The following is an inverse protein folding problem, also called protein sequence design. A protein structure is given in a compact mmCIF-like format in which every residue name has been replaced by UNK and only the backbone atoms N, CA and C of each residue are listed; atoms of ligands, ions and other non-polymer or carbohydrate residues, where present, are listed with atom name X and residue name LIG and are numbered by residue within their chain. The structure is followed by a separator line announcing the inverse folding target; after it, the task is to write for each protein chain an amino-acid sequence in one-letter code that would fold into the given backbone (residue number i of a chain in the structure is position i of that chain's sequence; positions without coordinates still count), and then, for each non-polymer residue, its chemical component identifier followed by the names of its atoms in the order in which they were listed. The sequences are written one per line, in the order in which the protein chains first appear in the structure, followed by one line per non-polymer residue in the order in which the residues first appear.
data_IF_715453468812
#
_entry.id   IF_715453468812
#
_cell.length_a   1.000
_cell.length_b   1.000
_cell.length_c   1.000
_cell.angle_alpha   90.00
_cell.angle_beta   90.00
_cell.angle_gamma   90.00
#
_symmetry.space_group_name_H-M   'P 1'
#
loop_
_entity.id
_entity.type
_entity.pdbx_description
1 polymer ?
#
# COMPACT_ATOMS: atom_id res chain seq x y z
N UNK A 1 40.62 -20.02 -37.25
CA UNK A 1 41.31 -21.63 -36.69
C UNK A 1 40.52 -21.45 -35.44
N UNK A 2 40.13 -22.55 -35.41
CA UNK A 2 39.37 -23.57 -33.98
C UNK A 2 38.50 -22.45 -33.40
N UNK A 3 37.41 -22.60 -33.29
CA UNK A 3 36.16 -23.83 -33.24
C UNK A 3 36.31 -24.60 -31.97
N UNK A 4 35.21 -24.25 -30.83
CA UNK A 4 34.98 -25.18 -29.78
C UNK A 4 33.44 -25.34 -29.90
N UNK A 5 32.70 -25.69 -30.11
CA UNK A 5 31.41 -26.34 -29.59
C UNK A 5 31.31 -26.58 -28.19
N UNK A 6 30.31 -26.71 -27.93
CA UNK A 6 30.70 -27.54 -25.97
C UNK A 6 29.10 -27.12 -25.74
N UNK A 7 27.49 -27.51 -25.69
CA UNK A 7 27.13 -28.67 -25.07
C UNK A 7 25.90 -27.93 -24.20
N UNK A 8 24.66 -27.76 -24.68
CA UNK A 8 23.29 -28.23 -23.87
C UNK A 8 23.58 -29.21 -22.75
N UNK A 9 23.41 -28.81 -21.67
CA UNK A 9 22.88 -29.86 -20.94
C UNK A 9 21.44 -29.29 -20.18
N UNK A 10 20.73 -30.12 -21.01
CA UNK A 10 19.36 -30.32 -20.65
C UNK A 10 18.88 -31.23 -19.33
N UNK A 11 19.00 -30.62 -18.16
CA UNK A 11 18.52 -31.17 -16.80
C UNK A 11 16.92 -31.29 -16.77
N UNK A 12 16.65 -32.21 -16.99
CA UNK A 12 14.87 -32.77 -16.60
C UNK A 12 15.06 -32.52 -15.44
N UNK A 13 13.39 -31.93 -14.66
CA UNK A 13 13.37 -31.75 -13.55
C UNK A 13 12.09 -32.35 -13.39
N UNK A 14 12.10 -33.55 -13.24
CA UNK A 14 11.25 -34.59 -12.74
C UNK A 14 11.07 -34.64 -11.27
N UNK A 15 10.28 -33.78 -10.59
CA UNK A 15 9.74 -34.08 -9.24
C UNK A 15 8.58 -32.94 -8.94
N UNK A 16 7.40 -32.80 -9.70
CA UNK A 16 6.79 -32.23 -8.93
C UNK A 16 4.67 -33.04 -9.17
N UNK A 17 4.81 -34.09 -9.23
CA UNK A 17 3.84 -34.97 -9.31
C UNK A 17 3.48 -35.87 -8.37
N UNK A 18 3.20 -35.88 -6.97
CA UNK A 18 3.63 -36.36 -5.75
C UNK A 18 3.29 -35.82 -4.38
N UNK A 19 1.92 -35.04 -4.57
CA UNK A 19 1.18 -34.52 -3.23
C UNK A 19 0.45 -33.67 -2.94
N UNK A 20 -0.71 -34.12 -4.02
CA UNK A 20 -2.17 -33.83 -4.14
C UNK A 20 -3.67 -34.95 -3.99
N UNK A 21 -3.25 -35.52 -2.78
CA UNK A 21 -4.13 -36.33 -2.67
C UNK A 21 -4.57 -36.78 -1.20
N UNK A 22 -4.45 -35.66 -0.34
CA UNK A 22 -4.81 -36.10 1.59
C UNK A 22 -5.21 -34.85 1.81
N UNK A 23 -5.91 -33.75 1.75
CA UNK A 23 -6.71 -32.66 2.31
C UNK A 23 -8.20 -32.26 1.40
N UNK A 24 -8.99 -33.61 1.58
CA UNK A 24 -10.26 -33.06 1.13
C UNK A 24 -11.23 -33.58 1.92
N UNK A 25 -11.63 -33.28 2.90
CA UNK A 25 -12.40 -33.52 3.88
C UNK A 25 -12.72 -32.77 5.08
N UNK A 26 -12.89 -31.48 5.44
CA UNK A 26 -13.71 -31.08 6.69
C UNK A 26 -14.00 -29.58 6.31
N UNK A 27 -14.60 -29.13 5.29
CA UNK A 27 -15.88 -28.29 5.40
C UNK A 27 -16.73 -27.93 3.93
N UNK A 28 -17.54 -28.34 4.43
CA UNK A 28 -19.04 -27.93 3.67
C UNK A 28 -20.35 -28.24 4.10
N UNK A 29 -20.64 -27.61 5.14
CA UNK A 29 -21.87 -27.70 5.84
C UNK A 29 -22.30 -26.18 5.80
N UNK A 30 -22.68 -25.72 4.59
CA UNK A 30 -23.52 -24.47 4.36
C UNK A 30 -24.44 -24.66 3.23
N UNK A 31 -26.03 -25.01 3.37
CA UNK A 31 -27.00 -24.33 2.58
C UNK A 31 -27.29 -25.34 1.35
N UNK A 32 -27.96 -26.53 1.69
CA UNK A 32 -29.06 -26.78 0.72
C UNK A 32 -30.32 -27.25 1.75
N UNK A 33 -31.35 -26.12 1.53
CA UNK A 33 -32.64 -26.13 1.51
C UNK A 33 -33.37 -27.23 0.37
N UNK A 34 -34.04 -28.06 0.79
CA UNK A 34 -34.58 -29.71 0.24
C UNK A 34 -35.10 -30.81 0.98
N UNK A 35 -36.12 -30.30 1.85
CA UNK A 35 -37.10 -31.38 2.37
C UNK A 35 -36.71 -32.98 1.97
N UNK A 36 -36.61 -33.81 3.14
CA UNK A 36 -37.92 -34.79 3.63
C UNK A 36 -37.61 -35.02 4.65
N UNK A 37 -38.41 -34.86 6.32
CA UNK A 37 -38.16 -35.54 6.98
C UNK A 37 -38.32 -37.10 6.84
N UNK A 38 -36.94 -37.92 6.92
CA UNK A 38 -37.18 -39.35 7.46
C UNK A 38 -36.34 -39.38 8.47
N UNK A 39 -37.13 -38.88 9.81
CA UNK A 39 -36.85 -39.77 11.12
C UNK A 39 -36.33 -41.16 11.11
N UNK A 40 -35.33 -41.54 10.68
CA UNK A 40 -34.30 -42.57 10.90
C UNK A 40 -34.62 -42.79 12.19
N UNK A 41 -35.66 -43.74 12.46
CA UNK A 41 -35.98 -44.69 14.15
C UNK A 41 -34.26 -45.25 14.01
N UNK A 42 -33.64 -44.66 14.73
CA UNK A 42 -32.52 -45.23 15.53
C UNK A 42 -32.69 -46.53 16.35
N UNK A 43 -32.40 -47.48 15.50
CA UNK A 43 -32.53 -48.55 16.30
C UNK A 43 -31.69 -49.34 17.00
N UNK A 44 -32.20 -49.24 18.36
CA UNK A 44 -31.69 -49.39 19.77
C UNK A 44 -31.33 -51.07 19.67
N UNK A 45 -30.02 -50.91 20.42
CA UNK A 45 -29.80 -52.84 20.64
C UNK A 45 -30.87 -53.26 21.47
N UNK A 46 -31.16 -54.42 21.15
CA UNK A 46 -32.44 -55.32 22.17
C UNK A 46 -31.42 -55.13 23.72
N UNK A 47 -32.39 -55.00 24.71
CA UNK A 47 -32.54 -54.84 26.31
C UNK A 47 -31.63 -56.07 26.62
N UNK A 48 -31.85 -57.40 26.04
CA UNK A 48 -31.24 -58.27 26.64
C UNK A 48 -29.79 -58.46 26.24
N UNK A 49 -28.86 -57.60 25.54
CA UNK A 49 -27.73 -57.64 24.72
C UNK A 49 -27.02 -56.73 25.85
N UNK A 50 -28.04 -55.37 25.85
CA UNK A 50 -27.19 -54.15 26.84
C UNK A 50 -27.39 -54.06 28.38
N UNK A 51 -28.15 -55.64 28.76
CA UNK A 51 -28.24 -55.87 30.22
C UNK A 51 -26.88 -56.72 30.23
N UNK A 52 -26.20 -57.77 29.34
CA UNK A 52 -24.94 -58.22 29.41
C UNK A 52 -23.64 -57.36 30.14
N UNK A 53 -22.83 -58.93 30.72
CA UNK A 53 -21.67 -58.49 31.43
C UNK A 53 -21.04 -58.74 30.41
N UNK A 54 -19.65 -58.32 30.88
CA UNK A 54 -18.24 -58.38 29.85
C UNK A 54 -18.19 -59.58 29.25
N UNK A 55 -18.04 -60.77 30.47
CA UNK A 55 -17.95 -61.65 29.87
C UNK A 55 -18.92 -62.74 28.82
N UNK A 56 -20.41 -62.58 29.45
CA UNK A 56 -21.46 -62.34 28.84
C UNK A 56 -21.35 -62.00 27.31
N UNK A 57 -21.04 -60.85 27.13
CA UNK A 57 -20.70 -60.33 25.81
C UNK A 57 -19.69 -60.60 25.02
N UNK A 58 -18.78 -61.20 25.41
CA UNK A 58 -17.57 -62.09 24.63
C UNK A 58 -18.09 -63.03 24.39
N UNK A 59 -18.41 -64.47 25.47
CA UNK A 59 -19.40 -64.93 24.74
C UNK A 59 -20.24 -65.29 23.54
N UNK A 60 -20.97 -64.32 23.79
CA UNK A 60 -22.01 -63.66 22.00
C UNK A 60 -20.84 -63.44 21.08
N UNK A 61 -19.62 -63.60 21.35
CA UNK A 61 -19.24 -63.33 19.75
C UNK A 61 -18.06 -64.86 19.68
N UNK A 62 -18.83 -66.03 20.21
CA UNK A 62 -18.24 -67.00 20.33
C UNK A 62 -17.00 -67.32 20.96
N UNK A 63 -16.44 -66.33 22.17
CA UNK A 63 -15.29 -66.14 22.56
C UNK A 63 -15.10 -66.52 23.71
N UNK A 64 -13.32 -66.98 24.13
CA UNK A 64 -13.61 -66.99 25.74
C UNK A 64 -13.17 -65.91 26.60
N UNK A 65 -13.45 -65.41 27.49
CA UNK A 65 -13.07 -64.30 28.65
C UNK A 65 -11.71 -64.05 28.62
N UNK A 66 -10.72 -64.85 27.76
CA UNK A 66 -9.09 -64.55 28.05
C UNK A 66 -9.16 -63.90 26.80
N UNK A 67 -9.78 -63.74 25.71
CA UNK A 67 -9.83 -63.60 24.36
C UNK A 67 -8.75 -62.00 24.43
N UNK A 68 -7.98 -62.01 23.22
CA UNK A 68 -7.21 -60.60 23.25
C UNK A 68 -8.33 -59.67 22.27
N UNK A 69 -7.81 -58.69 22.41
CA UNK A 69 -8.66 -57.40 22.03
C UNK A 69 -8.71 -57.74 20.21
N UNK A 70 -7.23 -58.22 19.49
CA UNK A 70 -7.71 -58.21 18.30
C UNK A 70 -8.46 -59.44 17.36
N UNK A 71 -8.65 -60.42 18.39
CA UNK A 71 -9.38 -61.89 18.08
C UNK A 71 -10.92 -61.11 17.80
N UNK A 72 -11.32 -60.44 18.63
CA UNK A 72 -12.56 -59.67 19.56
C UNK A 72 -12.80 -58.62 18.36
N UNK A 73 -11.84 -57.79 17.85
CA UNK A 73 -11.84 -57.10 16.56
C UNK A 73 -12.32 -57.86 15.37
N UNK A 74 -11.33 -59.09 15.00
CA UNK A 74 -11.45 -59.60 14.12
C UNK A 74 -13.01 -60.57 14.03
N UNK A 75 -13.29 -60.90 15.18
CA UNK A 75 -14.67 -61.62 15.32
C UNK A 75 -15.76 -60.59 14.86
N UNK A 76 -15.78 -59.59 15.67
CA UNK A 76 -16.89 -58.44 15.61
C UNK A 76 -16.80 -57.87 14.00
N UNK A 77 -15.75 -57.92 13.07
CA UNK A 77 -15.88 -57.43 11.90
C UNK A 77 -15.87 -58.56 10.51
N UNK A 78 -16.33 -59.62 11.46
CA UNK A 78 -16.82 -60.65 10.52
C UNK A 78 -18.68 -60.71 10.29
N UNK A 79 -18.77 -60.53 11.50
CA UNK A 79 -20.20 -60.45 12.38
C UNK A 79 -20.47 -59.48 11.25
N UNK A 80 -20.13 -58.05 11.56
CA UNK A 80 -20.77 -56.96 10.69
C UNK A 80 -20.65 -57.01 9.74
N UNK A 81 -19.81 -57.43 8.60
CA UNK A 81 -19.54 -58.18 7.19
C UNK A 81 -20.90 -58.63 7.08
N UNK A 82 -21.09 -59.72 7.62
CA UNK A 82 -22.46 -60.61 7.58
C UNK A 82 -23.50 -60.39 7.71
N UNK A 83 -24.04 -59.42 8.83
CA UNK A 83 -25.44 -59.23 8.91
C UNK A 83 -25.46 -57.65 7.71
N UNK A 84 -24.49 -56.75 7.56
CA UNK A 84 -24.77 -56.12 6.69
C UNK A 84 -24.96 -56.58 5.26
N UNK A 85 -24.32 -57.63 4.90
CA UNK A 85 -24.95 -58.18 3.89
C UNK A 85 -26.61 -58.87 3.93
N UNK A 86 -26.82 -59.55 5.17
CA UNK A 86 -27.98 -59.61 5.39
C UNK A 86 -29.48 -58.74 5.89
N UNK A 87 -28.43 -57.45 5.33
CA UNK A 87 -29.16 -55.81 5.81
C UNK A 87 -30.35 -56.40 7.00
N UNK A 88 -29.66 -57.08 8.27
CA UNK A 88 -30.42 -57.21 9.59
C UNK A 88 -29.79 -55.80 10.36
N UNK A 89 -30.41 -54.60 10.61
CA UNK A 89 -30.54 -53.91 11.21
C UNK A 89 -30.28 -53.84 12.65
N UNK A 90 -31.43 -54.34 13.13
CA UNK A 90 -31.43 -54.85 14.81
C UNK A 90 -30.25 -55.78 15.23
N UNK A 91 -30.08 -56.43 14.14
CA UNK A 91 -28.54 -57.38 14.77
C UNK A 91 -27.52 -56.45 14.36
N UNK A 92 -26.82 -55.76 13.57
CA UNK A 92 -26.08 -54.68 13.48
C UNK A 92 -25.93 -53.57 14.47
N UNK A 93 -26.59 -53.15 15.20
CA UNK A 93 -27.11 -52.54 16.84
C UNK A 93 -26.65 -53.50 18.06
N UNK A 94 -27.54 -54.82 18.06
CA UNK A 94 -26.95 -55.76 18.99
C UNK A 94 -25.27 -55.50 18.79
N UNK A 95 -24.66 -56.60 17.57
CA UNK A 95 -23.45 -56.75 17.57
C UNK A 95 -22.27 -55.58 17.90
N UNK A 96 -23.00 -54.17 17.92
CA UNK A 96 -22.60 -52.97 17.98
C UNK A 96 -22.09 -52.97 19.32
N UNK A 97 -23.32 -52.97 20.11
CA UNK A 97 -23.63 -52.99 21.52
C UNK A 97 -23.12 -54.41 22.30
N UNK A 98 -22.66 -55.13 22.20
CA UNK A 98 -22.42 -56.49 22.42
C UNK A 98 -20.65 -55.90 22.73
N UNK A 99 -19.75 -55.47 21.35
CA UNK A 99 -18.90 -55.29 20.81
C UNK A 99 -18.15 -53.85 22.30
N UNK A 100 -18.89 -52.67 22.30
CA UNK A 100 -18.64 -52.07 23.32
C UNK A 100 -18.39 -52.56 24.90
N UNK A 101 -19.81 -53.33 25.23
CA UNK A 101 -19.45 -54.30 26.51
C UNK A 101 -18.78 -54.96 26.62
N UNK A 102 -17.69 -56.14 25.46
CA UNK A 102 -16.88 -56.78 25.78
C UNK A 102 -15.76 -56.07 25.47
N UNK A 103 -15.44 -54.95 25.01
CA UNK A 103 -13.88 -54.30 24.86
C UNK A 103 -14.02 -53.47 25.85
N UNK A 104 -15.15 -53.30 26.93
CA UNK A 104 -15.07 -52.07 28.26
C UNK A 104 -15.02 -51.07 27.56
N UNK A 105 -15.31 -50.20 26.36
CA UNK A 105 -15.34 -49.12 25.88
C UNK A 105 -16.51 -48.39 27.35
N UNK A 106 -17.36 -49.00 26.92
CA UNK A 106 -18.64 -48.64 27.91
C UNK A 106 -18.55 -47.84 29.65
N UNK A 107 -17.89 -49.16 29.65
CA UNK A 107 -17.55 -48.99 31.60
C UNK A 107 -16.46 -48.28 31.23
N UNK A 108 -15.33 -47.51 30.32
CA UNK A 108 -14.40 -46.98 30.52
C UNK A 108 -15.12 -45.51 30.41
N UNK A 109 -15.86 -45.19 29.19
CA UNK A 109 -16.93 -43.66 29.66
C UNK A 109 -17.71 -43.82 30.55
N UNK A 110 -18.00 -44.11 31.24
CA UNK A 110 -19.28 -44.52 32.49
C UNK A 110 -18.11 -43.81 33.24
N UNK A 111 -16.60 -44.22 33.60
CA UNK A 111 -16.14 -43.88 34.45
C UNK A 111 -15.51 -42.85 34.63
N UNK A 112 -15.55 -41.90 32.74
CA UNK A 112 -14.64 -40.82 32.56
C UNK A 112 -15.68 -39.94 32.88
N UNK A 113 -17.12 -39.77 32.84
CA UNK A 113 -18.33 -39.39 32.77
C UNK A 113 -18.42 -39.29 34.76
N UNK A 114 -18.25 -39.75 34.98
CA UNK A 114 -18.28 -40.02 36.78
C UNK A 114 -17.50 -39.30 37.29
N UNK A 115 -15.86 -39.25 36.81
CA UNK A 115 -14.92 -38.59 37.50
C UNK A 115 -15.17 -37.01 36.60
N UNK A 116 -15.19 -36.64 35.38
CA UNK A 116 -16.37 -35.43 35.02
C UNK A 116 -16.94 -34.87 35.40
N UNK A 117 -17.94 -35.56 36.56
CA UNK A 117 -19.10 -35.12 36.48
C UNK A 117 -19.07 -34.64 38.31
N UNK A 118 -17.96 -35.25 38.75
CA UNK A 118 -17.34 -34.97 40.38
C UNK A 118 -16.56 -34.08 40.24
N UNK A 119 -15.72 -33.67 39.02
CA UNK A 119 -14.34 -32.45 39.10
C UNK A 119 -14.94 -31.53 38.78
N UNK A 120 -14.32 -30.66 40.00
CA UNK A 120 -14.74 -28.59 40.19
C UNK A 120 -15.26 -28.35 38.27
N UNK A 121 -16.37 -27.50 38.33
CA UNK A 121 -16.42 -26.89 37.01
C UNK A 121 -16.16 -25.48 37.20
N UNK A 122 -14.91 -25.14 36.46
CA UNK A 122 -14.91 -23.72 36.30
C UNK A 122 -15.52 -23.37 34.61
N UNK A 123 -16.01 -22.30 34.81
CA UNK A 123 -16.73 -21.63 33.63
C UNK A 123 -17.21 -22.77 32.69
N UNK A 124 -17.89 -23.92 33.61
CA UNK A 124 -18.90 -25.26 32.61
C UNK A 124 -17.70 -26.44 32.20
N UNK A 125 -16.67 -25.95 32.50
CA UNK A 125 -15.63 -26.95 32.14
C UNK A 125 -14.95 -27.70 33.07
N UNK A 126 -14.23 -29.44 33.22
CA UNK A 126 -13.77 -29.66 33.94
C UNK A 126 -11.83 -29.12 33.71
N UNK A 127 -11.35 -29.39 34.81
CA UNK A 127 -9.69 -29.07 34.63
C UNK A 127 -9.26 -30.07 33.63
N UNK A 128 -9.56 -30.97 33.33
CA UNK A 128 -9.19 -31.95 31.63
C UNK A 128 -9.88 -31.05 30.58
N UNK A 129 -10.95 -31.26 30.77
CA UNK A 129 -11.42 -30.79 29.43
C UNK A 129 -10.38 -29.18 28.77
N UNK A 130 -10.50 -28.31 30.06
CA UNK A 130 -9.76 -27.18 30.00
C UNK A 130 -8.33 -27.20 29.46
N UNK A 131 -7.33 -28.32 29.95
CA UNK A 131 -6.64 -28.68 29.60
C UNK A 131 -6.05 -29.31 27.93
N UNK A 132 -7.09 -30.33 27.21
CA UNK A 132 -7.45 -30.39 26.59
C UNK A 132 -7.60 -29.62 24.87
N UNK A 133 -8.60 -28.18 25.56
CA UNK A 133 -8.67 -27.46 24.98
C UNK A 133 -8.17 -26.39 24.74
N UNK A 134 -6.57 -26.32 25.45
CA UNK A 134 -5.47 -25.12 25.25
C UNK A 134 -4.62 -25.68 24.37
N UNK A 135 -4.46 -27.42 25.01
CA UNK A 135 -3.36 -28.36 24.39
C UNK A 135 -3.75 -28.08 22.93
N UNK A 136 -5.08 -28.52 21.68
CA UNK A 136 -5.63 -27.95 20.75
C UNK A 136 -6.23 -26.95 19.47
N UNK A 137 -6.36 -26.49 20.59
CA UNK A 137 -6.75 -25.15 20.02
C UNK A 137 -6.21 -23.53 20.88
N UNK A 138 -4.67 -23.63 21.91
CA UNK A 138 -4.44 -22.51 21.83
C UNK A 138 -3.67 -21.63 20.41
N UNK A 139 -3.63 -21.98 19.90
CA UNK A 139 -3.23 -21.01 18.28
C UNK A 139 -4.21 -20.48 18.08
N UNK A 140 -5.52 -20.78 18.07
CA UNK A 140 -6.65 -20.01 18.02
C UNK A 140 -6.10 -18.77 18.76
N UNK A 141 -6.24 -18.72 20.17
CA UNK A 141 -5.65 -17.91 21.34
C UNK A 141 -4.31 -16.62 20.19
N UNK A 142 -3.85 -17.31 19.80
CA UNK A 142 -2.39 -16.53 19.44
C UNK A 142 -2.76 -16.09 18.43
N UNK A 143 -3.43 -16.42 17.01
CA UNK A 143 -3.90 -16.24 16.02
C UNK A 143 -4.80 -14.34 16.67
N UNK A 144 -5.88 -14.85 17.65
CA UNK A 144 -6.35 -13.73 17.84
C UNK A 144 -5.83 -12.72 18.58
N UNK A 145 -4.80 -12.98 19.37
CA UNK A 145 -4.02 -12.27 20.05
C UNK A 145 -3.39 -11.32 18.45
N UNK A 146 -2.51 -11.87 17.48
CA UNK A 146 -1.95 -11.45 16.46
C UNK A 146 -2.89 -10.59 15.60
N UNK A 147 -4.12 -10.51 15.46
CA UNK A 147 -5.50 -9.78 14.47
C UNK A 147 -5.36 -8.32 15.50
N UNK A 148 -5.71 -8.91 17.50
CA UNK A 148 -5.67 -7.83 17.74
C UNK A 148 -4.71 -6.78 18.01
N UNK A 149 -3.31 -7.17 17.87
CA UNK A 149 -2.06 -6.55 17.55
C UNK A 149 -1.78 -5.45 16.35
N UNK A 150 -2.65 -6.45 15.47
CA UNK A 150 -2.41 -5.53 14.30
C UNK A 150 -3.76 -4.70 13.99
N UNK A 151 -5.11 -5.09 14.55
CA UNK A 151 -5.57 -4.38 14.57
C UNK A 151 -5.66 -3.06 15.81
N UNK A 152 -5.14 -2.75 16.31
CA UNK A 152 -4.55 -1.91 17.41
C UNK A 152 -3.50 -0.91 16.30
N UNK A 153 -2.01 -1.36 15.95
CA UNK A 153 -1.59 -1.08 15.47
C UNK A 153 -2.23 -0.11 14.24
N UNK A 154 -3.21 -0.31 12.96
CA UNK A 154 -3.80 0.37 12.20
C UNK A 154 -4.91 0.88 12.75
N UNK A 155 -5.23 0.93 13.99
CA UNK A 155 -6.05 1.80 15.08
C UNK A 155 -5.12 3.24 15.42
N UNK A 156 -4.42 3.25 15.97
CA UNK A 156 -3.14 3.81 16.45
C UNK A 156 -2.56 4.48 14.85
N UNK A 157 -2.60 4.07 13.77
CA UNK A 157 -2.19 4.90 12.61
C UNK A 157 -3.06 5.68 12.00
N UNK A 158 -4.58 5.16 12.31
CA UNK A 158 -5.53 5.95 11.77
C UNK A 158 -6.07 7.29 12.20
N UNK A 159 -6.06 6.92 13.98
CA UNK A 159 -6.66 7.56 14.97
C UNK A 159 -5.86 8.63 15.50
N UNK A 160 -4.44 8.58 15.63
CA UNK A 160 -3.44 8.61 16.27
C UNK A 160 -1.74 9.30 15.03
N UNK A 161 -2.06 8.89 14.01
CA UNK A 161 -1.48 10.01 12.96
C UNK A 161 -2.09 11.45 13.02
N UNK A 162 -1.58 12.16 13.41
CA UNK A 162 -2.13 13.47 13.32
C UNK A 162 -2.04 13.73 11.56
N UNK A 163 -3.48 14.28 11.11
CA UNK A 163 -3.56 14.57 9.85
C UNK A 163 -2.33 15.99 9.31
N UNK A 164 -1.78 15.73 8.39
CA UNK A 164 -0.88 16.70 7.83
C UNK A 164 -1.69 18.42 7.99
N UNK A 165 -1.41 19.34 8.79
CA UNK A 165 -2.20 20.73 8.53
C UNK A 165 -1.45 21.35 7.50
N UNK A 166 -0.27 20.92 6.94
CA UNK A 166 0.06 21.97 5.88
C UNK A 166 0.68 20.67 4.93
N UNK A 167 0.47 20.23 3.37
CA UNK A 167 1.14 19.60 2.41
C UNK A 167 1.83 20.34 1.50
N UNK A 168 2.91 20.50 1.29
CA UNK A 168 4.06 21.46 0.02
C UNK A 168 4.45 20.25 -0.70
N UNK A 169 4.59 20.12 -1.96
CA UNK A 169 5.23 19.31 -2.56
C UNK A 169 5.71 20.30 -3.77
N UNK A 170 7.03 19.92 -3.64
CA UNK A 170 7.93 20.12 -4.82
C UNK A 170 8.09 19.43 -6.05
N UNK A 171 7.77 19.91 -7.15
CA UNK A 171 8.58 19.29 -8.52
C UNK A 171 9.02 19.90 -9.28
N UNK A 172 10.22 19.22 -10.11
CA UNK A 172 11.02 19.99 -10.71
C UNK A 172 12.51 19.72 -10.89
N UNK A 173 13.47 20.03 -12.01
CA UNK A 173 14.40 19.84 -12.73
C UNK A 173 15.88 20.51 -11.01
N UNK A 174 15.01 20.16 -10.21
CA UNK A 174 15.96 20.36 -8.74
C UNK A 174 16.18 19.69 -7.47
N UNK A 175 17.36 19.79 -6.80
CA UNK A 175 17.15 18.93 -5.40
C UNK A 175 16.96 19.95 -4.33
N UNK A 176 16.09 19.22 -3.50
CA UNK A 176 15.67 20.14 -1.64
C UNK A 176 15.98 20.25 -0.68
N UNK A 177 16.51 20.67 -0.26
CA UNK A 177 16.97 20.41 0.97
C UNK A 177 15.86 20.93 2.28
N UNK A 178 14.63 20.24 2.12
CA UNK A 178 13.67 20.42 2.89
C UNK A 178 13.47 20.99 4.81
N UNK A 179 14.66 21.14 5.22
CA UNK A 179 15.10 21.75 6.66
C UNK A 179 14.45 23.35 6.47
N UNK A 180 15.30 23.93 6.01
CA UNK A 180 14.27 25.26 5.73
C UNK A 180 12.82 25.55 5.80
N UNK A 181 12.21 25.01 4.77
CA UNK A 181 10.76 24.52 4.44
C UNK A 181 10.24 24.49 5.90
N UNK A 182 10.71 23.33 6.49
CA UNK A 182 10.17 22.67 7.67
C UNK A 182 10.03 23.54 8.49
N UNK A 183 10.82 24.04 9.20
CA UNK A 183 11.38 25.11 10.22
C UNK A 183 10.31 26.28 10.20
N UNK A 184 10.40 26.22 8.46
CA UNK A 184 9.72 28.04 8.48
C UNK A 184 8.31 27.79 8.88
N UNK A 185 7.53 26.60 8.04
CA UNK A 185 5.95 26.29 8.28
C UNK A 185 5.86 26.11 9.60
N UNK A 186 6.95 25.57 10.21
CA UNK A 186 6.41 25.27 12.14
C UNK A 186 6.42 26.45 12.88
N UNK A 187 7.85 27.21 13.15
CA UNK A 187 8.44 28.42 13.45
C UNK A 187 7.66 29.57 12.93
N UNK A 188 7.69 29.90 11.92
CA UNK A 188 7.02 31.07 11.29
C UNK A 188 5.82 31.04 11.54
N UNK A 189 5.20 30.37 10.03
CA UNK A 189 4.03 30.19 9.40
C UNK A 189 2.90 29.49 10.94
N UNK A 190 3.43 28.48 11.76
CA UNK A 190 2.78 28.01 13.34
C UNK A 190 1.64 26.64 12.75
N UNK A 191 2.75 25.84 11.33
CA UNK A 191 2.17 24.78 10.96
C UNK A 191 2.37 23.38 12.39
N UNK A 192 1.47 22.57 12.58
CA UNK A 192 2.19 21.73 13.80
C UNK A 192 2.48 20.45 13.36
N UNK A 193 1.83 20.09 11.88
CA UNK A 193 2.44 18.91 11.43
C UNK A 193 2.67 18.95 9.84
N UNK A 194 3.53 20.01 9.23
CA UNK A 194 3.71 19.88 8.40
C UNK A 194 4.60 18.69 7.17
N UNK A 195 3.81 18.54 6.12
CA UNK A 195 4.98 17.76 5.46
C UNK A 195 5.16 18.48 4.48
N UNK A 196 6.41 18.07 4.31
CA UNK A 196 7.22 18.95 3.00
C UNK A 196 8.13 17.98 2.19
N UNK A 197 7.82 17.32 1.21
CA UNK A 197 8.69 16.48 0.29
C UNK A 197 8.78 16.99 -1.20
N UNK A 198 9.75 16.56 -2.30
CA UNK A 198 9.98 16.75 -3.58
C UNK A 198 9.93 15.67 -4.10
N UNK A 199 9.76 15.91 -5.68
CA UNK A 199 10.37 15.08 -6.67
C UNK A 199 10.92 15.65 -7.50
N UNK A 200 12.36 15.31 -7.80
CA UNK A 200 13.26 15.72 -8.73
C UNK A 200 13.19 15.05 -9.96
N UNK A 201 12.57 15.65 -11.16
CA UNK A 201 12.28 15.00 -12.14
C UNK A 201 13.68 14.95 -13.25
N UNK A 202 14.86 15.58 -13.02
CA UNK A 202 15.57 15.69 -13.87
C UNK A 202 15.87 14.13 -14.36
N UNK A 203 15.72 14.09 -15.80
CA UNK A 203 16.36 12.45 -16.72
C UNK A 203 17.65 12.98 -16.70
N UNK A 204 18.89 11.59 -15.33
CA UNK A 204 19.86 11.57 -15.44
C UNK A 204 20.26 11.13 -16.75
N UNK A 205 20.97 11.71 -17.59
CA UNK A 205 21.29 11.72 -18.78
C UNK A 205 22.83 10.23 -18.99
N UNK A 206 23.01 9.77 -17.87
CA UNK A 206 24.15 8.59 -18.07
C UNK A 206 23.71 7.17 -18.45
N UNK A 207 24.52 7.11 -19.10
CA UNK A 207 24.00 5.62 -20.07
C UNK A 207 23.70 4.17 -18.91
N UNK A 208 22.49 3.81 -18.69
CA UNK A 208 22.30 3.34 -17.06
C UNK A 208 20.93 3.84 -16.75
N UNK A 209 20.77 4.98 -17.13
CA UNK A 209 19.41 5.34 -16.32
C UNK A 209 18.05 5.44 -16.88
N UNK A 210 17.59 4.55 -17.88
CA UNK A 210 16.66 4.66 -18.23
C UNK A 210 15.14 4.41 -17.51
N UNK A 211 15.61 4.19 -16.63
CA UNK A 211 14.48 3.65 -15.32
C UNK A 211 14.24 5.15 -14.51
N UNK A 212 15.07 6.26 -14.08
CA UNK A 212 14.88 6.84 -13.34
C UNK A 212 14.36 8.27 -13.52
N UNK A 213 14.19 8.43 -14.84
CA UNK A 213 13.21 9.79 -15.52
C UNK A 213 11.98 8.96 -14.78
N UNK A 214 11.30 7.99 -15.53
CA UNK A 214 9.93 7.02 -15.47
C UNK A 214 9.59 7.29 -13.84
N UNK A 215 10.74 6.57 -12.89
CA UNK A 215 10.84 6.66 -11.76
C UNK A 215 9.94 7.94 -10.90
N UNK A 216 10.73 9.19 -11.50
CA UNK A 216 10.54 9.66 -11.10
C UNK A 216 9.45 10.99 -11.40
N UNK A 217 9.24 10.70 -12.12
CA UNK A 217 7.47 10.93 -12.94
C UNK A 217 6.52 10.43 -12.63
N UNK A 218 6.54 8.95 -11.87
CA UNK A 218 5.75 8.12 -11.01
C UNK A 218 5.35 8.47 -9.78
N UNK A 219 6.84 9.25 -8.85
CA UNK A 219 7.30 10.02 -7.83
C UNK A 219 6.41 11.20 -7.83
N UNK A 220 6.32 12.19 -8.77
CA UNK A 220 5.89 13.75 -8.96
C UNK A 220 4.04 13.15 -8.24
N UNK A 221 4.15 11.81 -9.68
CA UNK A 221 2.64 11.96 -10.07
C UNK A 221 1.74 11.24 -8.46
N UNK A 222 2.52 10.39 -7.44
CA UNK A 222 2.15 9.96 -6.37
C UNK A 222 1.87 10.67 -5.92
N UNK A 223 2.85 11.76 -5.11
CA UNK A 223 2.79 13.24 -4.61
C UNK A 223 1.94 13.88 -4.85
N UNK A 224 1.99 14.34 -5.84
CA UNK A 224 0.49 15.41 -6.54
C UNK A 224 -1.13 14.71 -6.18
N UNK A 225 -1.65 12.86 -6.20
CA UNK A 225 -2.30 12.20 -5.93
C UNK A 225 -2.89 12.60 -4.52
N UNK A 226 -1.54 12.85 -3.50
CA UNK A 226 -1.79 13.27 -2.12
C UNK A 226 -2.75 14.31 -2.00
N UNK A 227 -3.05 15.30 -3.17
CA UNK A 227 -4.00 16.57 -3.02
C UNK A 227 -2.60 17.45 -2.30
N UNK A 228 -2.10 17.81 -2.22
CA UNK A 228 -1.05 19.11 -1.75
C UNK A 228 -2.30 20.15 -1.66
N UNK A 229 -1.71 21.11 -0.63
CA UNK A 229 -2.42 22.25 -0.64
C UNK A 229 -1.70 23.48 -1.59
N UNK A 230 0.13 23.40 -1.37
CA UNK A 230 0.61 24.00 -2.24
C UNK A 230 1.60 23.46 -3.19
N UNK A 231 2.24 23.25 -4.26
CA UNK A 231 2.79 22.78 -5.48
C UNK A 231 3.86 23.83 -5.74
N UNK A 232 5.37 23.61 -5.34
CA UNK A 232 5.96 24.49 -6.64
C UNK A 232 6.62 23.71 -7.34
N UNK A 233 6.67 24.52 -8.47
CA UNK A 233 7.32 24.09 -9.91
C UNK A 233 8.37 25.04 -10.07
N UNK A 234 9.41 24.30 -10.95
CA UNK A 234 10.66 24.66 -11.65
C UNK A 234 9.39 25.31 -13.20
N UNK A 235 9.76 26.38 -14.02
CA UNK A 235 9.04 26.75 -15.11
C UNK A 235 9.27 25.95 -16.56
N UNK A 236 10.16 24.76 -15.90
CA UNK A 236 10.49 23.99 -17.35
C UNK A 236 9.06 22.91 -17.03
N UNK A 237 8.48 22.46 -15.75
CA UNK A 237 8.21 21.30 -15.14
C UNK A 237 6.53 21.85 -14.96
N UNK A 238 6.21 23.15 -14.64
CA UNK A 238 4.95 23.80 -14.28
C UNK A 238 3.48 23.63 -15.32
N UNK A 239 3.80 23.56 -16.73
CA UNK A 239 3.59 23.69 -17.79
C UNK A 239 2.19 22.41 -17.91
N UNK A 240 3.24 21.37 -17.43
CA UNK A 240 2.97 19.46 -17.50
C UNK A 240 1.90 19.79 -16.45
N UNK A 241 1.43 20.53 -15.64
CA UNK A 241 0.58 20.23 -14.45
C UNK A 241 -0.41 21.15 -14.78
N UNK A 242 -0.65 21.51 -15.58
CA UNK A 242 -1.95 22.90 -15.74
C UNK A 242 -3.01 22.76 -14.75
N UNK A 243 -3.61 21.52 -15.20
CA UNK A 243 -4.71 20.57 -15.04
C UNK A 243 -4.85 20.79 -13.20
N UNK A 244 -3.64 20.94 -12.43
CA UNK A 244 -3.50 20.94 -11.19
C UNK A 244 -3.55 22.25 -10.50
N UNK A 245 -3.21 23.13 -11.12
CA UNK A 245 -3.23 24.65 -10.31
C UNK A 245 -4.89 25.50 -10.42
N UNK A 246 -4.68 25.50 -9.47
CA UNK A 246 -5.96 26.87 -8.87
C UNK A 246 -5.28 27.81 -10.30
N UNK A 247 -6.85 28.63 -11.01
CA UNK A 247 -6.65 29.83 -10.84
C UNK A 247 -7.13 30.93 -9.77
N UNK A 248 -6.07 31.64 -9.99
CA UNK A 248 -5.86 32.50 -8.53
C UNK A 248 -6.01 34.07 -8.93
N UNK A 249 -6.72 34.74 -9.98
CA UNK A 249 -6.69 35.82 -10.44
C UNK A 249 -7.90 36.86 -9.23
N UNK A 250 -8.82 35.88 -8.81
CA UNK A 250 -9.19 36.57 -7.89
C UNK A 250 -8.64 37.23 -6.50
N UNK A 251 -7.77 35.85 -6.00
CA UNK A 251 -7.13 35.75 -5.10
C UNK A 251 -5.63 36.87 -4.97
N UNK A 252 -5.21 36.74 -6.03
CA UNK A 252 -3.69 37.29 -6.27
C UNK A 252 -3.77 38.82 -5.95
N UNK A 253 -5.45 40.12 -6.09
CA UNK A 253 -4.96 41.13 -5.83
C UNK A 253 -5.07 41.73 -4.41
N UNK A 254 -5.64 40.64 -3.76
CA UNK A 254 -5.55 40.41 -2.59
C UNK A 254 -4.48 40.24 -1.98
N UNK A 255 -4.13 39.20 -2.46
CA UNK A 255 -2.67 38.66 -1.92
C UNK A 255 -1.48 39.74 -2.08
N UNK A 256 -1.50 40.22 -2.73
CA UNK A 256 -0.61 41.16 -3.47
C UNK A 256 -0.76 42.53 -2.28
N UNK A 257 -2.08 42.92 -2.46
CA UNK A 257 -2.13 44.23 -1.19
C UNK A 257 -1.20 43.85 0.21
N UNK A 258 -1.42 42.63 0.36
CA UNK A 258 -0.78 42.54 1.80
C UNK A 258 0.27 42.17 2.18
N UNK A 259 1.20 42.10 0.48
CA UNK A 259 3.02 42.14 0.55
C UNK A 259 3.25 43.49 0.69
N UNK A 260 4.49 43.63 1.14
CA UNK A 260 5.33 44.91 1.62
C UNK A 260 6.03 44.92 -0.02
N UNK A 261 6.28 46.12 -0.19
CA UNK A 261 7.38 47.15 -1.51
C UNK A 261 7.77 46.07 -2.23
N UNK A 262 8.99 45.68 -0.83
CA UNK A 262 10.31 44.87 -0.97
C UNK A 262 9.89 43.92 -1.42
N UNK A 263 9.40 43.05 -0.81
CA UNK A 263 8.75 41.57 -1.56
C UNK A 263 8.67 41.31 -3.38
N UNK A 264 7.69 42.31 -3.47
CA UNK A 264 7.40 42.27 -4.55
C UNK A 264 8.20 42.53 -5.68
N UNK A 265 9.30 42.78 -5.51
CA UNK A 265 10.82 42.94 -6.36
C UNK A 265 11.03 41.38 -6.69
N UNK A 266 10.80 40.33 -5.54
CA UNK A 266 11.05 39.31 -6.22
C UNK A 266 10.21 38.39 -6.83
N UNK A 267 9.14 38.84 -7.05
CA UNK A 267 7.71 37.99 -7.75
C UNK A 267 7.34 38.42 -8.96
N UNK A 268 6.56 38.01 -9.80
CA UNK A 268 6.32 38.31 -10.93
C UNK A 268 4.46 36.72 -11.48
N UNK A 269 3.63 37.56 -11.48
CA UNK A 269 2.30 36.54 -11.73
C UNK A 269 2.69 35.71 -12.63
N UNK A 270 2.66 34.34 -12.31
CA UNK A 270 2.57 33.25 -13.20
C UNK A 270 1.59 32.63 -14.38
N UNK A 271 1.22 33.06 -15.37
CA UNK A 271 -0.08 33.00 -16.44
C UNK A 271 0.60 31.28 -17.72
N UNK A 272 -0.27 30.68 -17.09
CA UNK A 272 -0.19 29.57 -17.71
C UNK A 272 -1.65 29.04 -18.75
N UNK A 273 -1.68 28.52 -19.99
CA UNK A 273 -2.60 27.93 -20.85
C UNK A 273 -2.38 26.53 -21.08
N UNK A 274 -3.60 26.62 -21.41
CA UNK A 274 -3.68 24.85 -21.45
C UNK A 274 -2.69 24.51 -23.13
N UNK A 275 -3.20 25.49 -24.15
CA UNK A 275 -1.90 25.58 -25.20
C UNK A 275 -0.59 25.43 -24.52
N UNK A 276 -0.01 25.90 -23.27
CA UNK A 276 1.30 25.93 -23.03
C UNK A 276 1.76 24.44 -22.37
N UNK A 277 0.73 23.51 -22.09
CA UNK A 277 0.77 21.97 -21.61
C UNK A 277 1.00 21.33 -23.19
N UNK A 278 -0.12 21.40 -24.17
CA UNK A 278 0.23 20.75 -25.45
C UNK A 278 1.39 21.12 -26.19
N UNK A 279 2.06 22.27 -25.96
CA UNK A 279 3.30 22.87 -26.49
C UNK A 279 5.13 21.97 -25.85
N UNK A 280 4.47 21.34 -24.44
CA UNK A 280 5.01 20.49 -23.27
C UNK A 280 5.18 19.44 -23.94
N UNK A 281 3.75 18.84 -23.87
CA UNK A 281 3.51 17.30 -24.32
C UNK A 281 3.49 16.76 -25.58
N UNK A 282 4.27 17.71 -27.01
CA UNK A 282 4.73 17.92 -28.45
C UNK A 282 4.85 16.54 -29.23
N UNK A 283 6.27 16.20 -28.14
CA UNK A 283 6.88 15.39 -28.34
C UNK A 283 6.28 13.86 -28.45
N UNK A 284 5.51 13.59 -27.13
CA UNK A 284 4.51 12.49 -26.72
C UNK A 284 3.39 12.45 -28.14
N UNK A 285 2.91 13.47 -28.39
CA UNK A 285 1.78 13.55 -28.91
C UNK A 285 2.23 12.83 -30.69
N UNK A 286 3.48 13.12 -30.60
CA UNK A 286 4.28 12.83 -31.91
C UNK A 286 4.36 11.43 -32.02
N UNK A 287 4.56 10.99 -30.89
CA UNK A 287 4.27 9.32 -31.06
C UNK A 287 3.35 8.54 -30.52
N UNK A 288 2.60 9.42 -30.20
CA UNK A 288 0.50 9.05 -30.15
C UNK A 288 -0.55 10.03 -30.40
N UNK A 289 -0.42 10.28 -31.81
CA UNK A 289 -1.14 11.03 -32.26
C UNK A 289 -2.94 11.37 -31.98
N UNK A 290 -3.14 9.79 -31.88
CA UNK A 290 -4.72 9.65 -31.41
C UNK A 290 -4.69 9.92 -30.26
N UNK A 291 -3.95 10.40 -29.10
CA UNK A 291 -3.96 10.30 -27.84
C UNK A 291 -4.13 12.44 -27.46
N UNK A 292 -3.67 13.10 -28.87
CA UNK A 292 -3.84 14.23 -28.64
C UNK A 292 -5.77 15.21 -28.63
N UNK A 293 -6.30 15.59 -27.59
CA UNK A 293 -7.31 16.01 -27.69
C UNK A 293 -7.50 17.41 -28.49
N UNK A 294 -8.50 16.86 -29.22
CA UNK A 294 -9.43 18.23 -30.61
C UNK A 294 -9.12 19.77 -29.92
N UNK A 295 -8.35 20.59 -30.45
CA UNK A 295 -8.35 21.81 -30.01
C UNK A 295 -9.51 22.74 -29.44
N UNK A 296 -9.72 22.63 -28.17
CA UNK A 296 -11.20 23.41 -28.00
C UNK A 296 -10.97 25.34 -28.29
N UNK A 297 -12.45 26.02 -28.31
CA UNK A 297 -12.47 27.32 -27.48
C UNK A 297 -11.75 27.43 -26.68
N UNK A 298 -10.69 28.69 -26.22
CA UNK A 298 -10.20 28.79 -25.10
C UNK A 298 -9.10 28.24 -24.27
N UNK A 299 -8.62 27.29 -25.04
CA UNK A 299 -6.86 26.53 -24.93
C UNK A 299 -5.91 27.69 -24.92
N UNK A 300 -6.04 28.51 -25.63
CA UNK A 300 -5.37 29.56 -25.39
C UNK A 300 -5.11 31.12 -24.37
N UNK A 301 -6.61 30.88 -23.53
CA UNK A 301 -6.67 31.73 -22.61
C UNK A 301 -5.61 31.15 -21.58
N UNK A 302 -4.81 32.46 -21.16
CA UNK A 302 -3.73 32.41 -20.14
C UNK A 302 -4.49 32.49 -19.02
N UNK A 303 -4.58 31.63 -17.65
CA UNK A 303 -4.89 32.15 -16.90
C UNK A 303 -3.55 32.43 -15.69
N UNK A 304 -3.58 33.32 -14.86
CA UNK A 304 -3.00 33.44 -13.43
C UNK A 304 -3.22 32.20 -12.88
N UNK A 305 -2.12 31.61 -13.05
CA UNK A 305 -2.23 30.02 -12.05
C UNK A 305 -0.68 29.99 -10.87
N UNK A 306 -0.03 31.21 -10.29
CA UNK A 306 0.71 30.71 -9.05
C UNK A 306 1.51 32.10 -9.42
N UNK A 307 2.47 32.10 -8.74
CA UNK A 307 3.49 33.18 -8.28
C UNK A 307 4.80 33.00 -9.16
N UNK A 308 5.77 33.19 -9.58
CA UNK A 308 7.02 33.25 -9.73
C UNK A 308 8.04 33.85 -8.70
N UNK A 309 9.03 33.38 -8.00
CA UNK A 309 10.05 33.84 -7.43
C UNK A 309 11.84 33.33 -8.92
N UNK A 310 11.76 35.03 -9.24
CA UNK A 310 13.29 34.71 -10.09
C UNK A 310 14.15 35.10 -9.72
N UNK A 311 14.37 35.63 -7.98
CA UNK A 311 15.87 35.64 -8.05
C UNK A 311 16.45 34.76 -7.40
N UNK A 312 17.65 34.14 -8.28
CA UNK A 312 18.46 33.14 -7.66
C UNK A 312 18.89 32.80 -6.18
N UNK A 313 19.00 33.89 -5.64
CA UNK A 313 19.72 33.90 -4.17
C UNK A 313 18.65 33.32 -2.90
N UNK A 314 17.12 33.87 -3.19
CA UNK A 314 16.32 33.66 -3.23
C UNK A 314 15.64 32.00 -3.23
N UNK A 315 15.64 31.80 -4.06
CA UNK A 315 16.07 30.04 -4.97
C UNK A 315 16.54 29.38 -3.86
N UNK A 316 18.33 29.75 -3.95
CA UNK A 316 18.92 28.93 -2.61
C UNK A 316 18.49 28.79 -1.42
N UNK A 317 18.15 29.93 -0.98
CA UNK A 317 17.89 30.75 0.13
C UNK A 317 16.73 29.83 0.96
N UNK A 318 15.70 29.28 -0.14
CA UNK A 318 14.74 28.27 0.29
C UNK A 318 15.15 26.50 0.56
N UNK A 319 16.46 26.61 0.16
CA UNK A 319 17.01 25.19 0.01
C UNK A 319 16.90 24.49 -1.32
N UNK A 320 16.93 25.17 -2.17
CA UNK A 320 16.13 24.52 -3.61
C UNK A 320 17.65 24.63 -4.20
N UNK A 321 18.19 24.10 -4.87
CA UNK A 321 19.57 23.38 -5.61
C UNK A 321 18.77 22.94 -7.13
N UNK A 322 19.83 23.92 -8.03
CA UNK A 322 19.70 23.24 -9.86
C UNK A 322 19.93 22.35 -9.98
N UNK A 323 19.78 21.57 -10.44
CA UNK A 323 20.27 20.22 -11.46
C UNK A 323 20.65 20.54 -12.63
N UNK A 324 20.15 21.84 -13.23
CA UNK A 324 20.65 21.65 -14.72
C UNK A 324 21.24 23.44 -14.49
N UNK A 325 21.85 22.91 -16.07
CA UNK A 325 22.97 24.49 -16.22
C UNK A 325 22.44 25.35 -17.30
N UNK A 326 21.15 25.53 -17.93
CA UNK A 326 21.09 26.21 -18.68
C UNK A 326 19.95 27.43 -18.60
N UNK A 327 18.96 27.30 -17.50
CA UNK A 327 18.34 28.22 -17.48
C UNK A 327 18.05 29.18 -16.02
N UNK A 328 18.06 30.31 -15.67
CA UNK A 328 17.73 30.58 -14.78
C UNK A 328 17.19 30.06 -14.01
N UNK A 329 17.56 29.57 -12.45
CA UNK A 329 16.14 29.02 -11.58
C UNK A 329 14.92 29.83 -11.23
N UNK A 330 13.67 29.41 -11.71
CA UNK A 330 12.63 30.45 -11.35
C UNK A 330 12.00 28.92 -10.46
N UNK A 331 10.86 29.61 -9.53
CA UNK A 331 10.09 28.34 -8.41
C UNK A 331 8.77 29.39 -8.75
N UNK A 332 7.82 28.83 -9.00
CA UNK A 332 6.87 28.94 -9.65
C UNK A 332 5.76 28.21 -8.12
N UNK A 333 5.67 29.23 -7.54
CA UNK A 333 4.38 28.56 -6.20
C UNK A 333 2.97 28.70 -6.84
N UNK A 334 2.15 27.35 -6.88
CA UNK A 334 1.29 27.78 -6.84
C UNK A 334 0.32 26.60 -6.02
N UNK A 335 -1.47 27.20 -6.12
CA UNK A 335 -1.93 26.63 -5.22
C UNK A 335 -3.00 25.14 -5.75
N UNK A 336 -3.46 24.23 -5.35
CA UNK A 336 -3.64 22.83 -6.07
C UNK A 336 -5.22 23.49 -6.47
N UNK A 337 -5.71 23.28 -7.65
CA UNK A 337 -7.09 23.09 -7.64
C UNK A 337 -8.02 22.11 -6.72
N UNK A 338 -7.44 20.88 -6.59
CA UNK A 338 -8.00 20.06 -5.75
C UNK A 338 -8.32 20.09 -4.27
N UNK A 339 -7.58 21.21 -3.71
CA UNK A 339 -7.41 20.94 -2.47
C UNK A 339 -8.16 21.63 -1.65
N UNK A 340 -9.07 21.08 -0.10
CA UNK A 340 -10.34 21.62 0.32
C UNK A 340 -9.19 22.75 1.54
N UNK A 341 -8.00 23.16 1.30
CA UNK A 341 -7.61 24.26 2.17
C UNK A 341 -6.89 25.43 0.99
N UNK A 342 -7.63 25.54 0.37
CA UNK A 342 -6.74 26.72 -0.48
C UNK A 342 -6.93 27.96 0.51
N UNK A 343 -7.25 28.44 1.17
CA UNK A 343 -7.09 29.40 2.41
C UNK A 343 -6.32 29.47 2.57
N UNK A 344 -5.58 28.29 3.34
CA UNK A 344 -4.93 27.99 4.05
C UNK A 344 -3.50 28.14 3.47
N UNK A 345 -3.25 27.43 2.37
CA UNK A 345 -2.72 27.51 1.54
C UNK A 345 -2.10 29.01 0.87
N UNK A 346 -3.23 30.01 0.65
CA UNK A 346 -2.96 31.02 0.12
C UNK A 346 -2.26 32.15 1.33
N UNK A 347 -3.03 31.69 2.97
CA UNK A 347 -1.98 32.51 3.82
C UNK A 347 -0.61 31.97 4.19
N UNK A 348 -0.61 30.63 3.88
CA UNK A 348 0.94 30.50 4.20
C UNK A 348 1.63 30.89 2.69
N UNK A 349 1.35 30.89 1.59
CA UNK A 349 2.34 31.31 0.19
C UNK A 349 2.37 32.98 0.54
N UNK A 350 1.33 34.19 1.20
CA UNK A 350 1.29 34.89 1.44
C UNK A 350 2.36 35.16 2.29
N UNK A 351 2.46 34.72 3.63
CA UNK A 351 3.29 35.04 4.95
C UNK A 351 4.47 35.09 4.50
N UNK A 352 5.19 33.88 3.72
CA UNK A 352 6.38 33.07 2.58
C UNK A 352 6.89 34.18 1.72
N UNK A 353 5.99 34.85 0.91
CA UNK A 353 6.42 35.50 0.01
C UNK A 353 7.34 37.05 0.92
N UNK A 354 6.12 37.62 1.35
CA UNK A 354 5.86 38.96 2.01
C UNK A 354 7.51 39.09 2.84
N UNK A 355 7.93 37.41 3.48
CA UNK A 355 9.13 37.35 3.99
C UNK A 355 10.37 36.84 3.21
N UNK A 356 10.23 37.15 1.77
CA UNK A 356 11.35 37.10 0.98
C UNK A 356 13.01 37.79 1.25
N UNK A 357 12.61 39.23 1.47
CA UNK A 357 13.50 40.10 1.52
C UNK A 357 14.70 39.47 2.94
N UNK A 358 13.63 39.51 4.07
CA UNK A 358 14.45 38.77 5.02
C UNK A 358 15.24 37.91 5.35
N UNK A 359 13.99 36.54 4.08
CA UNK A 359 15.20 35.22 3.96
C UNK A 359 16.18 35.75 3.20
N UNK A 360 16.38 36.14 2.47
CA UNK A 360 17.30 36.44 1.04
C UNK A 360 18.23 37.35 2.04
N UNK A 361 18.36 38.36 2.90
CA UNK A 361 19.16 38.93 3.90
C UNK A 361 19.96 37.90 4.92
N UNK A 362 19.21 37.63 5.46
CA UNK A 362 19.48 36.12 6.26
C UNK A 362 20.56 35.20 5.63
N UNK A 363 20.04 34.49 4.80
CA UNK A 363 21.08 33.85 3.91
C UNK A 363 22.00 34.38 3.25
N UNK A 364 22.71 35.64 2.71
CA UNK A 364 23.13 36.17 2.12
C UNK A 364 24.04 37.14 3.48
N UNK A 365 23.98 37.31 4.53
CA UNK A 365 24.68 37.50 5.49
C UNK A 365 25.47 36.29 6.13
N UNK A 366 24.58 35.22 6.51
CA UNK A 366 25.19 34.06 6.72
C UNK A 366 26.30 32.97 5.86
N UNK A 367 26.14 33.53 4.71
CA UNK A 367 26.82 32.99 3.14
C UNK A 367 27.50 34.21 2.62
N UNK A 368 28.40 35.13 3.46
CA UNK A 368 28.77 36.32 3.28
C UNK A 368 29.38 35.67 1.89
N UNK A 369 30.18 36.39 0.55
CA UNK A 369 30.23 36.12 -0.57
C UNK A 369 29.62 34.62 -1.63
N UNK A 370 28.68 34.55 -1.13
CA UNK A 370 27.74 33.67 -1.86
C UNK A 370 26.95 34.22 -3.21
N UNK A 371 26.62 35.03 -2.79
CA UNK A 371 25.62 36.18 -3.42
C UNK A 371 26.57 36.33 -4.83
N UNK A 372 27.81 36.54 -4.50
CA UNK A 372 28.04 37.20 -6.04
C UNK A 372 29.05 35.62 -6.43
N UNK A 373 28.52 34.58 -6.35
CA UNK A 373 29.21 33.13 -6.91
C UNK A 373 28.12 33.29 -7.55
N UNK A 374 26.58 33.00 -7.36
CA UNK A 374 25.47 32.66 -7.40
C UNK A 374 25.27 33.74 -8.86
N UNK A 375 25.00 35.10 -8.82
CA UNK A 375 24.80 35.80 -10.11
C UNK A 375 25.95 36.01 -10.85
N UNK A 376 27.11 35.66 -10.48
CA UNK A 376 28.15 35.43 -11.30
C UNK A 376 28.09 34.24 -12.64
N UNK A 377 27.23 32.99 -11.62
CA UNK A 377 27.29 31.86 -12.15
C UNK A 377 25.86 32.03 -13.39
N UNK A 378 24.78 32.80 -12.71
CA UNK A 378 23.58 32.76 -13.34
C UNK A 378 23.64 33.59 -14.80
N UNK A 379 24.72 34.94 -14.50
CA UNK A 379 25.32 35.61 -15.49
C UNK A 379 25.65 34.96 -16.76
N UNK A 380 26.19 34.11 -16.32
CA UNK A 380 27.45 33.05 -17.13
C UNK A 380 26.24 31.84 -17.74
N UNK A 381 25.68 31.29 -17.45
CA UNK A 381 24.38 30.22 -17.74
C UNK A 381 24.10 31.03 -18.61
N UNK A 382 23.33 32.30 -18.39
CA UNK A 382 22.27 33.43 -19.24
C UNK A 382 23.59 33.57 -20.74
N UNK A 383 24.58 34.15 -21.00
CA UNK A 383 25.22 33.97 -21.70
C UNK A 383 25.68 32.79 -22.79
N UNK A 384 25.32 31.80 -21.88
CA UNK A 384 25.64 30.38 -22.69
C UNK A 384 24.55 30.11 -23.25
N UNK A 385 23.53 30.32 -22.50
CA UNK A 385 22.07 29.92 -23.03
C UNK A 385 21.81 30.82 -24.82
N UNK A 386 22.49 32.05 -24.81
CA UNK A 386 22.12 32.73 -25.43
C UNK A 386 22.76 32.51 -26.87
N UNK A 387 23.87 32.45 -26.27
CA UNK A 387 25.08 31.67 -27.94
C UNK A 387 24.29 30.19 -28.25
N UNK A 388 24.00 29.46 -27.03
CA UNK A 388 23.31 28.67 -28.06
C UNK A 388 22.19 28.66 -29.08
N UNK A 389 21.40 29.51 -28.70
CA UNK A 389 20.32 29.34 -29.11
C UNK A 389 20.65 30.57 -30.69
N UNK A 390 21.58 31.36 -30.49
CA UNK A 390 21.96 32.22 -31.74
C UNK A 390 22.46 31.14 -33.04
N UNK A 391 23.35 30.13 -32.21
CA UNK A 391 24.32 28.58 -33.13
C UNK A 391 22.86 28.08 -33.72
N UNK A 392 21.61 27.46 -33.10
CA UNK A 392 20.36 26.75 -33.15
C UNK A 392 20.02 27.38 -34.29
N UNK A 393 19.82 28.75 -34.53
CA UNK A 393 19.16 29.25 -35.05
C UNK A 393 19.87 29.93 -36.53
N UNK A 394 21.47 29.53 -36.58
CA UNK A 394 22.00 29.79 -37.40
C UNK A 394 21.97 28.38 -38.49
N UNK A 395 22.24 27.12 -37.69
CA UNK A 395 21.93 26.10 -38.64
C UNK A 395 20.76 25.75 -39.33
N UNK A 396 19.66 26.02 -38.49
CA UNK A 396 18.29 26.24 -39.13
C UNK A 396 18.49 26.62 -40.16
N UNK A 397 18.88 28.09 -40.61
CA UNK A 397 18.88 28.85 -41.31
C UNK A 397 19.50 28.28 -42.38
N UNK A 398 20.66 27.72 -42.32
CA UNK A 398 21.43 26.73 -43.24
C UNK A 398 20.96 25.57 -44.36
N UNK A 399 19.89 24.88 -42.88
CA UNK A 399 19.62 23.80 -43.81
C UNK A 399 18.38 24.17 -44.41
N UNK A 400 17.37 25.27 -44.34
CA UNK A 400 16.31 25.85 -45.04
C UNK A 400 16.98 26.11 -46.54
N UNK A 401 18.14 26.30 -46.96
CA UNK A 401 18.35 26.35 -48.21
C UNK A 401 19.20 25.20 -49.16
#
# INVERSE_FOLDING_TARGET
MKEKQGTQDESINVNSEFNETSNASASNSGELLGDKDKTTEKIEASADVLAMTQEEAKAYFELPSDVSAYDLDRRFWQWTKRYRAEKDEQKLADIAAAYDIASGIKAREEAVQEKDAAAKKYMGKSAAAWKTFFYYEWWKFVLGLVVLIVAGMLIKQIVFTPAYDLNIVSVGHFTMDNEFMVDYAKDTFGAKNPYITHADVTADNEEGAQNSGAYNEQTATVLLALEPEVIIYDAMTAPYYFDKMAHIESEYNKLIAKLSDEALDYISPYYCSRNDYYAVMESYYQDYPDDRPDPADGDDLKYLCGIEITDPVVFEALGYISGWNEEAPSLIITINSNSDNQSRALDFVTELLDDLPNIRGQYTTNNAGIESSIMSRESSRAIMASENRESRAAETAETSN
#
